data_IF_300045421416
#
_entry.id   IF_300045421416
#
_cell.length_a   1.000
_cell.length_b   1.000
_cell.length_c   1.000
_cell.angle_alpha   90.00
_cell.angle_beta   90.00
_cell.angle_gamma   90.00
#
_symmetry.space_group_name_H-M   'P 1'
#
loop_
_entity.id
_entity.type
_entity.pdbx_description
1 polymer ?
#
# COMPACT_ATOMS: atom_id res chain seq x y z
N UNK A 1 -12.86 2.95 5.50
CA UNK A 1 -13.38 1.86 6.19
C UNK A 1 -12.50 2.21 7.79
N UNK A 2 -12.33 1.68 9.34
CA UNK A 2 -11.76 1.61 9.78
C UNK A 2 -10.89 0.41 9.83
N UNK A 3 -9.83 0.89 10.74
CA UNK A 3 -8.71 -0.84 10.75
C UNK A 3 -9.46 -2.30 11.59
N UNK A 4 -10.39 -1.74 11.87
CA UNK A 4 -11.09 -3.31 13.16
C UNK A 4 -11.89 -3.53 12.47
N UNK A 5 -12.78 -2.74 11.38
CA UNK A 5 -13.71 -2.91 10.54
C UNK A 5 -13.09 -4.00 9.60
N UNK A 6 -11.91 -3.76 8.96
CA UNK A 6 -11.18 -4.33 8.40
C UNK A 6 -10.68 -5.46 8.36
N UNK A 7 -9.44 -5.63 9.97
CA UNK A 7 -9.74 -6.65 10.42
C UNK A 7 -10.43 -7.85 10.14
N UNK A 8 -11.93 -7.45 10.48
CA UNK A 8 -13.16 -8.21 10.69
C UNK A 8 -13.23 -9.06 9.74
N UNK A 9 -13.20 -7.95 8.31
CA UNK A 9 -13.58 -8.23 7.01
C UNK A 9 -12.65 -9.03 6.34
N UNK A 10 -11.14 -9.09 6.84
CA UNK A 10 -10.02 -10.07 6.29
C UNK A 10 -10.37 -11.26 6.83
N UNK A 11 -10.39 -11.47 8.17
CA UNK A 11 -10.64 -12.38 9.38
C UNK A 11 -11.85 -13.43 8.10
N UNK A 12 -13.12 -13.04 7.91
CA UNK A 12 -13.81 -13.52 7.56
C UNK A 12 -13.28 -14.17 6.01
N UNK A 13 -12.98 -13.39 5.37
CA UNK A 13 -12.50 -13.51 3.65
C UNK A 13 -11.32 -14.84 3.90
N UNK A 14 -10.69 -14.97 4.91
CA UNK A 14 -9.71 -16.00 4.89
C UNK A 14 -10.49 -17.20 5.16
N UNK A 15 -11.31 -17.33 6.20
CA UNK A 15 -12.32 -18.29 6.75
C UNK A 15 -13.30 -19.05 5.03
N UNK A 16 -14.06 -17.92 4.56
CA UNK A 16 -14.55 -18.28 3.55
C UNK A 16 -13.80 -18.66 2.15
N UNK A 17 -12.50 -18.43 2.23
CA UNK A 17 -11.88 -18.31 1.03
C UNK A 17 -10.27 -17.90 1.22
N UNK A 18 -10.28 -19.52 2.23
CA UNK A 18 -8.47 -19.73 2.50
C UNK A 18 -7.28 -19.32 1.91
N UNK A 19 -7.44 -19.98 0.21
CA UNK A 19 -7.09 -20.18 -0.70
C UNK A 19 -6.51 -18.51 -1.10
N UNK A 20 -7.42 -18.16 -1.24
CA UNK A 20 -7.28 -16.42 -1.54
C UNK A 20 -5.49 -15.77 -0.84
N UNK A 21 -5.39 -16.04 0.02
CA UNK A 21 -3.93 -15.70 1.54
C UNK A 21 -2.87 -17.24 1.28
N UNK A 22 -3.02 -17.94 -0.26
CA UNK A 22 -1.85 -18.85 -0.03
C UNK A 22 -0.81 -18.35 -0.34
N UNK A 23 -0.77 -17.56 -0.63
CA UNK A 23 0.85 -16.91 -0.64
C UNK A 23 1.31 -15.94 0.83
N UNK A 24 2.52 -16.22 1.06
CA UNK A 24 3.34 -15.89 2.33
C UNK A 24 3.60 -13.90 2.39
N UNK A 25 3.09 -13.18 3.06
CA UNK A 25 3.12 -12.16 3.16
C UNK A 25 4.53 -11.96 3.33
N UNK A 26 5.13 -10.55 3.47
CA UNK A 26 6.49 -9.96 3.84
C UNK A 26 6.78 -9.95 5.11
N UNK A 27 7.53 -9.90 5.86
CA UNK A 27 7.86 -9.75 7.33
C UNK A 27 7.53 -8.66 7.56
N UNK A 28 7.04 -8.26 9.13
CA UNK A 28 6.17 -7.13 9.92
C UNK A 28 7.89 -6.82 9.88
N UNK A 29 7.35 -4.99 9.70
CA UNK A 29 8.53 -4.29 9.89
C UNK A 29 8.92 -3.84 11.89
N UNK A 30 9.95 -3.77 11.84
CA UNK A 30 9.75 -2.16 13.53
C UNK A 30 9.70 -1.37 13.10
N UNK A 31 9.80 -0.59 14.18
CA UNK A 31 9.13 1.04 14.24
C UNK A 31 10.82 1.77 13.71
N UNK A 32 11.89 0.99 13.88
CA UNK A 32 13.08 1.90 12.68
C UNK A 32 12.74 1.94 11.74
N UNK A 33 12.22 0.52 10.79
CA UNK A 33 12.36 0.16 8.99
C UNK A 33 11.19 1.43 8.77
N UNK A 34 10.25 1.64 9.73
CA UNK A 34 9.36 2.72 9.32
C UNK A 34 9.74 3.92 9.15
N UNK A 35 10.76 5.23 10.62
CA UNK A 35 11.24 6.09 10.33
C UNK A 35 12.92 6.12 9.35
N UNK A 36 13.25 5.10 9.18
CA UNK A 36 13.54 4.77 8.33
C UNK A 36 13.42 5.66 6.63
N UNK A 37 12.12 4.58 6.15
CA UNK A 37 11.49 5.25 4.91
C UNK A 37 11.00 6.19 5.22
N UNK A 38 10.43 6.70 6.09
CA UNK A 38 9.91 8.14 5.81
C UNK A 38 11.01 9.30 5.55
N UNK A 39 12.09 9.08 6.77
CA UNK A 39 13.53 9.55 6.15
C UNK A 39 14.01 9.62 4.86
N UNK A 40 13.92 8.33 4.13
CA UNK A 40 14.14 8.70 2.78
C UNK A 40 13.24 8.82 1.99
N UNK A 41 11.92 8.54 2.34
CA UNK A 41 11.05 9.24 0.87
C UNK A 41 10.64 11.01 1.38
N UNK A 42 11.19 11.61 2.25
CA UNK A 42 10.78 12.65 2.37
C UNK A 42 9.67 13.03 3.01
N UNK A 43 8.84 12.11 3.19
CA UNK A 43 7.51 12.24 3.76
C UNK A 43 7.00 10.96 5.19
N UNK A 44 6.36 11.57 5.66
CA UNK A 44 5.54 10.69 7.10
C UNK A 44 4.08 10.27 5.89
N UNK A 45 4.46 8.72 6.43
CA UNK A 45 3.27 7.90 5.83
C UNK A 45 2.25 7.93 6.89
N UNK A 46 0.71 7.82 6.76
CA UNK A 46 -0.34 7.71 7.17
C UNK A 46 -1.10 6.59 7.70
N UNK A 47 -1.80 6.56 8.78
CA UNK A 47 -1.51 5.74 9.90
C UNK A 47 -2.41 4.45 9.51
N UNK A 48 -3.11 4.68 8.48
CA UNK A 48 -3.89 3.34 7.82
C UNK A 48 -2.52 2.69 6.90
N UNK A 49 -1.65 2.85 6.77
CA UNK A 49 -0.38 2.14 6.18
C UNK A 49 0.37 1.53 7.23
N UNK A 50 0.61 2.64 8.50
CA UNK A 50 1.55 1.85 9.14
C UNK A 50 0.68 0.77 10.24
N UNK A 51 -0.57 0.56 9.92
CA UNK A 51 -1.74 -0.09 11.01
C UNK A 51 -1.28 -1.64 9.75
N UNK A 52 -1.68 -1.23 8.72
CA UNK A 52 -1.31 -2.29 7.97
C UNK A 52 -0.60 -3.05 7.64
N UNK A 53 0.87 -2.61 7.64
CA UNK A 53 1.75 -2.77 7.62
C UNK A 53 2.58 -3.52 8.93
N UNK A 54 2.01 -3.09 10.23
CA UNK A 54 2.13 -3.81 11.25
C UNK A 54 1.57 -5.19 11.50
N UNK A 55 0.31 -5.17 11.21
CA UNK A 55 -0.50 -6.21 10.98
C UNK A 55 0.11 -7.86 10.01
N UNK A 56 0.07 -6.99 8.50
CA UNK A 56 0.05 -8.08 7.80
C UNK A 56 1.51 -7.95 6.65
N UNK A 57 2.46 -6.90 7.67
CA UNK A 57 3.98 -7.07 6.50
C UNK A 57 3.65 -6.20 5.38
N UNK A 58 3.39 -6.58 4.51
CA UNK A 58 3.16 -6.55 3.06
C UNK A 58 3.15 -7.08 1.61
N UNK A 59 3.93 -7.04 1.29
CA UNK A 59 4.08 -7.68 -0.36
C UNK A 59 3.18 -8.03 -0.53
N UNK A 60 2.72 -9.31 -1.33
CA UNK A 60 1.31 -10.25 -1.73
C UNK A 60 0.04 -10.26 -1.01
N UNK A 61 -1.06 -9.46 -0.90
CA UNK A 61 -2.39 -9.24 0.41
C UNK A 61 -3.45 -9.79 -1.15
N UNK A 62 -3.88 -11.08 -0.84
CA UNK A 62 -4.50 -11.75 -1.28
C UNK A 62 -4.68 -11.37 -2.60
N UNK A 63 -4.93 -11.06 -3.47
CA UNK A 63 -5.60 -10.44 -5.29
C UNK A 63 -4.79 -9.11 -5.42
N UNK A 64 -3.90 -8.64 -4.14
CA UNK A 64 -3.39 -7.15 -4.31
C UNK A 64 -2.02 -7.40 -3.42
N UNK A 65 -1.30 -6.53 -4.15
CA UNK A 65 -0.10 -6.54 -3.07
C UNK A 65 -0.12 -4.92 -2.70
N UNK A 66 0.36 -4.59 -1.50
CA UNK A 66 0.98 -3.63 -0.70
C UNK A 66 2.49 -3.27 -0.28
N UNK A 67 2.99 -2.22 -1.08
CA UNK A 67 4.66 -2.14 -0.79
C UNK A 67 5.00 -2.11 1.02
N UNK A 68 5.81 -3.40 0.53
CA UNK A 68 6.69 -3.58 2.38
C UNK A 68 7.54 -2.51 3.03
N UNK A 69 8.06 -3.06 4.06
CA UNK A 69 9.48 -2.29 4.45
C UNK A 69 10.49 -3.45 4.56
N UNK A 70 10.25 -4.30 3.70
CA UNK A 70 11.18 -5.58 4.13
C UNK A 70 12.71 -5.61 2.76
N UNK A 71 13.55 -5.44 3.35
CA UNK A 71 14.49 -4.67 2.66
C UNK A 71 14.85 -5.82 1.40
N UNK A 72 14.72 -7.52 1.58
CA UNK A 72 14.75 -8.14 0.45
C UNK A 72 13.48 -8.52 -0.79
N UNK A 73 12.24 -7.40 -0.12
CA UNK A 73 11.44 -7.89 -1.17
C UNK A 73 11.41 -7.16 -2.12
N UNK A 74 10.67 -7.91 -3.54
CA UNK A 74 10.25 -7.17 -4.44
C UNK A 74 9.30 -6.20 -4.30
N UNK A 75 8.28 -6.16 -3.38
CA UNK A 75 7.61 -5.33 -3.03
C UNK A 75 8.17 -4.29 -1.72
N UNK A 76 9.48 -4.31 -2.38
CA UNK A 76 9.95 -2.63 -1.03
C UNK A 76 9.56 -1.12 -1.46
N UNK A 77 9.15 -0.93 -0.44
CA UNK A 77 8.55 0.17 -0.67
C UNK A 77 9.60 1.60 -1.22
N UNK A 78 10.64 1.57 -0.10
CA UNK A 78 11.50 2.70 -1.38
C UNK A 78 12.04 2.04 -1.84
N UNK A 79 12.34 0.91 -2.13
CA UNK A 79 13.48 0.40 -3.71
C UNK A 79 12.15 1.26 -5.32
N UNK A 80 10.75 0.64 -4.95
CA UNK A 80 10.28 0.92 -5.74
C UNK A 80 9.84 2.35 -5.70
N UNK A 81 9.57 3.07 -4.98
CA UNK A 81 9.13 4.79 -4.56
C UNK A 81 10.82 5.31 -5.63
N UNK A 82 11.93 4.89 -5.35
CA UNK A 82 12.40 5.45 -6.39
C UNK A 82 12.94 4.79 -7.94
N UNK A 83 12.67 3.45 -7.71
CA UNK A 83 12.82 3.10 -8.82
C UNK A 83 11.87 3.68 -10.13
N UNK A 84 10.58 4.65 -9.42
CA UNK A 84 9.37 5.27 -10.42
C UNK A 84 9.93 6.32 -10.00
N UNK A 85 10.83 7.04 -10.00
CA UNK A 85 10.94 8.72 -9.17
C UNK A 85 9.77 9.33 -10.04
N UNK A 86 10.16 9.56 -11.68
CA UNK A 86 9.57 10.21 -12.37
C UNK A 86 7.86 9.97 -12.15
N UNK A 87 7.07 8.42 -11.82
CA UNK A 87 6.00 8.90 -11.76
C UNK A 87 5.36 8.97 -10.43
N UNK A 88 6.02 8.86 -9.39
CA UNK A 88 5.71 9.52 -8.13
C UNK A 88 5.42 10.44 -7.93
N UNK A 89 6.28 11.88 -8.59
CA UNK A 89 6.55 12.84 -8.70
C UNK A 89 5.65 13.56 -7.67
N UNK A 90 5.69 13.68 -6.09
CA UNK A 90 5.14 14.56 -4.98
C UNK A 90 4.23 12.94 -4.51
N UNK A 91 4.03 12.22 -4.44
CA UNK A 91 3.18 11.39 -3.89
C UNK A 91 4.24 9.86 -3.71
N UNK A 92 3.80 9.23 -2.73
CA UNK A 92 4.36 7.93 -2.32
C UNK A 92 3.39 6.37 -2.69
N UNK A 93 4.40 5.86 -3.68
CA UNK A 93 3.47 4.92 -4.12
C UNK A 93 3.44 3.49 -3.08
N UNK A 94 2.36 3.11 -3.03
CA UNK A 94 2.19 1.76 -2.03
C UNK A 94 1.57 0.48 -2.75
N UNK A 95 1.30 0.38 -3.94
CA UNK A 95 0.46 -0.40 -4.02
C UNK A 95 0.91 -0.52 -5.87
N UNK A 96 1.24 -1.59 -7.04
CA UNK A 96 0.27 -1.34 -8.61
C UNK A 96 -0.33 -2.62 -9.42
N UNK A 97 -0.70 -2.66 -10.39
CA UNK A 97 -1.45 -3.48 -10.68
C UNK A 97 -0.71 -4.58 -11.60
N UNK A 98 0.54 -4.10 -11.85
CA UNK A 98 1.06 -5.20 -13.03
C UNK A 98 1.26 -4.29 -14.28
N UNK A 99 0.32 -3.48 -14.85
CA UNK A 99 -0.27 -3.28 -16.08
C UNK A 99 0.57 -1.41 -15.95
N UNK A 100 1.54 -0.97 -15.29
CA UNK A 100 1.93 0.19 -14.99
C UNK A 100 1.53 1.48 -14.30
N UNK A 101 0.08 0.85 -13.81
CA UNK A 101 -0.53 1.67 -13.04
C UNK A 101 -0.22 1.66 -11.36
N UNK A 102 -0.75 2.65 -10.93
CA UNK A 102 0.29 3.02 -9.57
C UNK A 102 -1.21 3.08 -8.60
N UNK A 103 -1.32 2.88 -7.26
CA UNK A 103 -1.92 3.82 -6.41
C UNK A 103 -0.61 4.19 -5.32
N UNK A 104 -1.05 5.45 -4.79
CA UNK A 104 -0.34 6.20 -3.84
C UNK A 104 -0.89 7.27 -3.04
N UNK A 105 -0.35 7.57 -1.99
CA UNK A 105 -0.64 9.09 -0.87
C UNK A 105 -0.11 10.27 -1.56
N UNK A 106 -1.15 10.65 -1.59
CA UNK A 106 -0.35 12.45 -1.96
C UNK A 106 0.28 12.90 -1.15
N UNK A 107 1.42 14.04 -1.56
CA UNK A 107 2.69 13.67 -0.41
C UNK A 107 2.28 15.75 -0.19
N UNK A 108 2.04 16.21 1.21
CA UNK A 108 1.30 17.60 1.45
C UNK A 108 2.34 18.04 2.71
N UNK A 109 3.62 18.90 2.22
CA UNK A 109 4.42 19.25 3.32
C UNK A 109 5.17 18.89 4.17
N UNK A 110 5.33 17.36 3.49
CA UNK A 110 6.05 15.99 3.61
C UNK A 110 5.17 15.49 4.55
N UNK A 111 4.25 15.65 4.61
CA UNK A 111 3.16 14.23 4.81
C UNK A 111 2.06 13.90 4.08
N UNK A 112 1.84 12.13 4.46
CA UNK A 112 1.19 11.88 3.31
C UNK A 112 -0.62 12.16 3.81
N UNK A 113 -1.46 12.79 2.44
CA UNK A 113 -2.42 12.65 2.50
C UNK A 113 -2.97 11.03 2.93
N UNK A 114 -4.31 10.62 3.80
CA UNK A 114 -4.52 9.22 3.90
C UNK A 114 -5.53 8.77 2.90
N UNK A 115 -5.98 9.67 1.58
CA UNK A 115 -6.57 9.18 0.57
C UNK A 115 -5.77 8.32 -0.16
N UNK A 116 -6.06 7.55 -0.78
CA UNK A 116 -5.43 6.96 -2.02
C UNK A 116 -5.90 7.75 -3.64
N UNK A 117 -4.83 8.22 -3.68
CA UNK A 117 -4.89 8.24 -5.64
C UNK A 117 -4.10 7.61 -6.17
N UNK A 118 -4.88 7.64 -7.94
CA UNK A 118 -4.33 6.42 -9.02
C UNK A 118 -3.76 6.88 -10.07
N UNK A 119 -2.74 6.70 -10.70
CA UNK A 119 -1.49 6.93 -11.08
C UNK A 119 -1.85 6.14 -12.82
N UNK A 120 -2.54 6.69 -13.69
CA UNK A 120 -2.78 6.03 -14.43
C UNK A 120 -2.46 5.91 -16.04
N UNK A 121 -1.48 5.07 -15.97
CA UNK A 121 0.07 4.72 -17.07
C UNK A 121 -0.63 5.23 -18.76
N UNK A 122 -1.94 5.19 -18.92
CA UNK A 122 -2.64 5.31 -20.58
C UNK A 122 -2.55 7.03 -20.53
N UNK A 123 -2.30 7.81 -19.77
CA UNK A 123 -2.86 9.42 -19.55
C UNK A 123 -1.46 9.88 -18.70
N UNK A 124 -1.00 8.88 -18.17
CA UNK A 124 0.49 8.92 -17.48
C UNK A 124 0.40 10.63 -16.42
N UNK A 125 -0.85 10.26 -15.79
CA UNK A 125 -1.36 11.29 -14.59
C UNK A 125 -1.92 10.64 -13.48
N UNK A 126 -1.53 11.67 -12.18
CA UNK A 126 -2.16 10.96 -11.04
C UNK A 126 -3.82 12.01 -10.94
N UNK A 127 -4.92 10.93 -10.83
CA UNK A 127 -6.19 11.12 -10.76
C UNK A 127 -6.54 10.88 -8.67
N UNK A 128 -7.42 11.27 -9.07
CA UNK A 128 -8.70 11.27 -7.45
C UNK A 128 -9.34 9.81 -7.73
N UNK A 129 -8.54 8.93 -6.97
CA UNK A 129 -9.56 7.97 -6.64
C UNK A 129 -10.93 7.60 -5.94
N UNK A 130 -11.58 6.50 -6.11
CA UNK A 130 -12.90 6.47 -5.92
C UNK A 130 -12.49 5.73 -3.69
N UNK A 131 -11.33 5.53 -3.26
CA UNK A 131 -11.26 4.92 -2.15
C UNK A 131 -10.79 6.15 -1.44
N UNK A 132 -11.39 6.11 0.25
CA UNK A 132 -11.31 7.34 0.76
C UNK A 132 -10.01 7.31 2.15
N UNK A 133 -9.71 5.77 1.90
CA UNK A 133 -8.46 5.66 2.39
C UNK A 133 -8.18 3.63 2.14
N UNK A 134 -6.71 3.40 2.50
CA UNK A 134 -5.84 2.29 2.21
C UNK A 134 -6.75 0.86 2.45
N UNK A 135 -7.84 1.15 3.64
CA UNK A 135 -8.78 -0.56 3.72
C UNK A 135 -10.01 -0.95 2.95
N UNK A 136 -10.63 0.46 2.35
CA UNK A 136 -11.39 1.07 1.19
C UNK A 136 -10.59 0.50 -0.26
N UNK A 137 -9.53 0.87 -0.39
CA UNK A 137 -8.99 0.22 -1.82
C UNK A 137 -8.71 -1.57 -1.59
N UNK A 138 -7.96 -1.88 -0.56
CA UNK A 138 -8.05 -3.28 -0.01
C UNK A 138 -9.18 -4.62 -0.56
N UNK A 139 -10.43 -4.08 0.23
CA UNK A 139 -11.76 -4.27 0.72
C UNK A 139 -12.50 -4.42 -1.30
N UNK A 140 -11.84 -3.39 -2.17
CA UNK A 140 -12.43 -3.53 -3.55
C UNK A 140 -11.33 -4.71 -4.39
N UNK A 141 -10.17 -4.53 -4.07
CA UNK A 141 -8.87 -4.57 -4.83
C UNK A 141 -8.23 -5.86 -4.59
N UNK A 142 -8.35 -6.00 -3.02
CA UNK A 142 -7.82 -7.40 -2.58
C UNK A 142 -9.01 -8.50 -1.83
N UNK A 143 -9.82 -8.06 -1.68
CA UNK A 143 -11.30 -8.58 -0.85
C UNK A 143 -12.36 -8.99 -1.39
N UNK A 144 -12.57 -8.89 -2.71
CA UNK A 144 -13.27 -9.14 -4.01
C UNK A 144 -13.07 -9.53 -4.80
N UNK A 145 -13.46 -10.69 -5.29
CA UNK A 145 -13.76 -11.04 -6.81
C UNK A 145 -15.38 -11.23 -7.61
#
# INVERSE_FOLDING_TARGET
MDFDAFKELVEKTKNDHPVWFGMESDEIPDEAAVTEAEGKLGAELPADYINFIFEYGGGYFSFSNVFSLEERSDWNLVDLNYKYDAIRNGYVLISENGSGDFYGFKVVNGVCDSKIYFYDHEVETWQDSTHSNLFDYLEKFALSN
#
